data_IF_472044983495
#
_entry.id   IF_472044983495
#
_cell.length_a   1.000
_cell.length_b   1.000
_cell.length_c   1.000
_cell.angle_alpha   90.00
_cell.angle_beta   90.00
_cell.angle_gamma   90.00
#
_symmetry.space_group_name_H-M   'P 1'
#
loop_
_entity.id
_entity.type
_entity.pdbx_description
1 polymer ?
#
# COMPACT_ATOMS: atom_id res chain seq x y z
N UNK A 1 -2.48 -22.65 19.31
CA UNK A 1 -3.72 -22.76 20.65
C UNK A 1 -3.78 -23.91 21.47
N UNK A 2 -4.38 -24.86 19.67
CA UNK A 2 -4.58 -26.43 20.47
C UNK A 2 -3.31 -27.15 20.84
N UNK A 3 -1.55 -26.58 20.13
CA UNK A 3 -1.01 -27.74 20.25
C UNK A 3 -0.66 -28.75 19.15
N UNK A 4 -1.92 -29.17 18.71
CA UNK A 4 -1.83 -30.14 17.32
C UNK A 4 -0.56 -29.88 16.61
N UNK A 5 -0.57 -30.66 15.63
CA UNK A 5 0.61 -30.73 15.10
C UNK A 5 0.12 -31.66 13.90
N UNK A 6 0.23 -30.80 12.88
CA UNK A 6 -0.45 -31.04 11.45
C UNK A 6 0.94 -31.20 10.57
N UNK A 7 0.62 -32.57 9.47
CA UNK A 7 2.02 -32.59 8.47
C UNK A 7 0.81 -31.68 7.19
N UNK A 8 1.46 -30.88 6.80
CA UNK A 8 0.93 -30.25 5.58
C UNK A 8 1.34 -30.94 4.21
N UNK A 9 0.91 -31.18 3.13
CA UNK A 9 1.21 -31.77 1.78
C UNK A 9 0.87 -30.40 1.06
N UNK A 10 1.74 -29.81 0.33
CA UNK A 10 1.56 -28.50 -0.62
C UNK A 10 2.68 -28.01 -1.35
N UNK A 11 2.13 -28.34 -2.51
CA UNK A 11 3.77 -28.13 -3.63
C UNK A 11 4.50 -27.38 -3.67
N UNK A 12 3.99 -26.13 -3.83
CA UNK A 12 4.51 -24.87 -3.31
C UNK A 12 5.48 -24.81 -2.13
N UNK A 13 5.23 -25.48 -0.93
CA UNK A 13 6.17 -25.26 0.34
C UNK A 13 7.54 -26.46 0.25
N UNK A 14 7.55 -27.60 -0.43
CA UNK A 14 8.05 -28.48 -0.61
C UNK A 14 10.01 -27.32 -0.49
N UNK A 15 10.16 -26.42 -0.98
CA UNK A 15 10.97 -26.02 -1.96
C UNK A 15 11.56 -24.80 -0.96
N UNK A 16 11.02 -24.36 -0.21
CA UNK A 16 11.04 -23.08 0.40
C UNK A 16 10.89 -22.71 1.72
N UNK A 17 12.37 -22.66 2.63
CA UNK A 17 12.67 -22.97 3.70
C UNK A 17 11.23 -21.90 4.73
N UNK A 18 10.27 -22.39 4.92
CA UNK A 18 9.00 -21.42 5.49
C UNK A 18 9.40 -21.09 7.12
N UNK A 19 10.18 -19.75 7.27
CA UNK A 19 10.04 -18.98 8.73
C UNK A 19 9.54 -17.96 8.85
N UNK A 20 8.54 -17.66 9.92
CA UNK A 20 7.86 -17.42 10.33
C UNK A 20 6.67 -16.82 9.47
N UNK A 21 5.97 -17.65 9.19
CA UNK A 21 4.22 -17.63 8.35
C UNK A 21 3.75 -18.20 9.41
N UNK A 22 2.65 -17.31 8.88
CA UNK A 22 1.28 -18.18 9.32
C UNK A 22 0.66 -18.09 8.43
N UNK A 23 -0.11 -19.13 8.80
CA UNK A 23 -0.92 -20.26 7.24
C UNK A 23 -2.38 -19.94 7.48
N UNK A 24 -3.49 -19.45 6.76
CA UNK A 24 -4.90 -19.77 6.98
C UNK A 24 -5.22 -20.70 6.11
N UNK A 25 -6.00 -22.00 6.08
CA UNK A 25 -5.83 -22.75 5.49
C UNK A 25 -7.16 -23.68 5.95
N UNK A 26 -8.02 -24.47 4.96
CA UNK A 26 -8.87 -25.21 5.05
C UNK A 26 -8.00 -26.75 5.41
N UNK A 27 -8.53 -27.20 6.27
CA UNK A 27 -7.99 -28.49 6.65
C UNK A 27 -8.77 -29.51 6.29
N UNK A 28 -8.66 -30.30 5.33
CA UNK A 28 -9.62 -31.74 5.33
C UNK A 28 -8.73 -32.91 5.59
N UNK A 29 -9.25 -33.50 6.71
CA UNK A 29 -8.39 -34.36 7.06
C UNK A 29 -9.67 -35.88 7.04
N UNK A 30 -8.63 -37.22 6.53
CA UNK A 30 -9.04 -38.32 6.84
C UNK A 30 -7.88 -39.60 7.00
N UNK A 31 -6.26 -39.08 6.43
CA UNK A 31 -5.86 -40.23 6.41
C UNK A 31 -4.40 -39.12 6.23
N UNK A 32 -4.77 -38.16 5.26
CA UNK A 32 -3.85 -36.95 4.56
C UNK A 32 -4.21 -35.63 4.52
N UNK A 33 -3.71 -34.73 5.47
CA UNK A 33 -3.91 -33.26 5.23
C UNK A 33 -3.63 -33.04 4.06
N UNK A 34 -5.04 -32.69 3.38
CA UNK A 34 -5.01 -31.54 1.94
C UNK A 34 -5.52 -30.29 2.39
N UNK A 35 -4.92 -29.54 2.20
CA UNK A 35 -4.74 -27.95 2.32
C UNK A 35 -4.96 -27.38 0.94
N UNK A 36 -6.34 -26.02 0.67
CA UNK A 36 -6.89 -26.17 -0.01
C UNK A 36 -7.50 -24.62 0.65
N UNK A 37 -7.34 -23.59 -0.56
CA UNK A 37 -6.99 -22.14 -0.14
C UNK A 37 -6.47 -21.67 0.84
N UNK A 38 -4.61 -21.72 0.79
CA UNK A 38 -3.67 -21.29 1.72
C UNK A 38 -3.20 -19.83 1.24
N UNK A 39 -3.49 -19.24 2.28
CA UNK A 39 -2.72 -17.56 2.51
C UNK A 39 -2.00 -18.01 3.10
N UNK A 40 -0.55 -17.29 3.21
CA UNK A 40 0.13 -17.25 4.57
C UNK A 40 1.02 -15.44 3.86
N UNK A 41 0.78 -15.20 5.84
CA UNK A 41 1.38 -13.95 5.66
C UNK A 41 2.34 -14.58 6.68
N UNK A 42 3.99 -13.34 6.56
CA UNK A 42 4.95 -13.25 6.88
C UNK A 42 4.71 -12.29 8.06
N UNK A 43 5.54 -12.95 9.93
CA UNK A 43 4.88 -12.41 10.46
C UNK A 43 6.06 -12.43 11.26
N UNK A 44 6.74 -10.63 12.07
CA UNK A 44 7.54 -10.91 12.83
C UNK A 44 7.14 -11.85 14.78
N UNK A 45 7.95 -12.07 15.05
CA UNK A 45 7.62 -12.62 16.27
C UNK A 45 6.94 -11.90 17.45
N UNK A 46 7.20 -10.53 16.92
CA UNK A 46 5.87 -9.03 18.19
C UNK A 46 4.61 -9.50 17.52
N UNK A 47 4.28 -9.25 15.86
CA UNK A 47 3.50 -9.78 15.67
C UNK A 47 2.31 -10.79 16.45
N UNK A 48 3.37 -12.01 16.37
CA UNK A 48 3.13 -13.18 17.02
C UNK A 48 2.57 -13.35 17.87
N UNK A 49 3.01 -12.73 19.24
CA UNK A 49 2.86 -12.75 20.36
C UNK A 49 1.78 -11.91 20.70
N UNK A 50 1.57 -10.91 19.43
CA UNK A 50 0.12 -9.65 20.16
C UNK A 50 -1.11 -10.81 19.63
N UNK A 51 -0.74 -11.41 18.55
CA UNK A 51 -2.38 -12.48 17.21
C UNK A 51 -2.63 -13.35 18.46
N UNK A 52 -1.53 -13.85 19.41
CA UNK A 52 -1.71 -15.30 20.74
C UNK A 52 -2.35 -14.48 21.35
N UNK A 53 -2.35 -13.18 22.43
CA UNK A 53 -2.39 -12.58 23.23
C UNK A 53 -4.22 -11.92 22.75
N UNK A 54 -4.42 -11.48 21.65
CA UNK A 54 -5.81 -11.43 21.33
C UNK A 54 -6.84 -12.40 21.22
N UNK A 55 -6.31 -13.51 20.08
CA UNK A 55 -7.19 -14.68 20.52
C UNK A 55 -7.46 -15.50 21.53
N UNK A 56 -6.18 -15.46 22.85
CA UNK A 56 -6.48 -15.76 23.79
C UNK A 56 -7.45 -14.69 24.37
N UNK A 57 -7.47 -13.69 24.37
CA UNK A 57 -8.59 -12.92 24.68
C UNK A 57 -10.06 -12.83 24.09
N UNK A 58 -10.09 -13.17 23.15
CA UNK A 58 -11.90 -13.81 22.03
C UNK A 58 -11.70 -15.33 23.32
N UNK A 59 -11.31 -16.04 23.39
CA UNK A 59 -11.33 -16.87 23.63
C UNK A 59 -11.88 -17.03 25.18
N UNK A 60 -11.53 -16.25 25.72
CA UNK A 60 -11.79 -15.99 27.67
C UNK A 60 -12.97 -15.21 27.58
N UNK A 61 -13.30 -14.18 26.36
CA UNK A 61 -14.64 -13.56 26.67
C UNK A 61 -15.73 -15.02 25.98
N UNK A 62 -15.01 -15.73 24.62
CA UNK A 62 -16.27 -16.85 24.46
C UNK A 62 -16.80 -18.02 25.89
N UNK A 63 -15.65 -18.14 26.42
CA UNK A 63 -16.05 -18.65 27.72
C UNK A 63 -16.74 -18.24 28.77
N UNK A 64 -16.98 -17.06 29.03
CA UNK A 64 -18.16 -16.65 29.50
C UNK A 64 -19.38 -17.10 28.84
N UNK A 65 -19.50 -17.14 27.85
CA UNK A 65 -20.82 -17.87 27.74
C UNK A 65 -20.61 -19.56 27.52
N UNK A 66 -20.01 -19.74 27.68
CA UNK A 66 -19.74 -21.09 27.22
C UNK A 66 -17.92 -21.85 28.61
N UNK A 67 -18.38 -22.13 29.66
CA UNK A 67 -17.22 -22.37 30.71
C UNK A 67 -16.94 -23.47 29.74
N UNK A 68 -17.22 -24.56 29.67
CA UNK A 68 -16.76 -25.53 29.08
C UNK A 68 -15.76 -25.90 27.75
N UNK A 69 -16.39 -24.74 26.48
CA UNK A 69 -16.27 -24.79 25.47
C UNK A 69 -14.29 -25.08 25.28
N UNK A 70 -13.40 -25.94 24.75
CA UNK A 70 -12.53 -25.80 23.75
C UNK A 70 -12.31 -25.37 22.69
N UNK A 71 -11.23 -25.35 22.42
CA UNK A 71 -10.43 -24.13 21.45
C UNK A 71 -10.64 -24.88 19.87
N UNK A 72 -11.70 -25.95 19.59
CA UNK A 72 -11.68 -26.34 18.71
C UNK A 72 -13.40 -25.84 18.92
N UNK A 73 -14.22 -26.25 19.77
CA UNK A 73 -15.40 -25.58 19.47
C UNK A 73 -15.25 -23.99 19.23
N UNK A 74 -14.51 -22.78 19.63
CA UNK A 74 -14.30 -21.43 19.83
C UNK A 74 -13.94 -21.36 18.24
N UNK A 75 -13.00 -22.02 17.61
CA UNK A 75 -13.11 -21.94 16.07
C UNK A 75 -13.76 -22.07 15.03
N UNK A 76 -14.40 -23.69 15.26
CA UNK A 76 -15.55 -23.62 14.81
C UNK A 76 -16.55 -22.37 14.34
N UNK A 77 -17.22 -21.74 15.72
CA UNK A 77 -17.72 -20.47 15.59
C UNK A 77 -17.35 -19.54 15.11
N UNK A 78 -15.68 -19.06 15.56
CA UNK A 78 -15.34 -17.90 15.48
C UNK A 78 -14.20 -17.86 14.39
N UNK A 79 -14.17 -18.59 13.53
CA UNK A 79 -12.79 -18.67 12.67
C UNK A 79 -12.54 -17.68 11.97
N UNK A 80 -13.93 -16.96 11.15
CA UNK A 80 -13.92 -15.85 10.44
C UNK A 80 -13.56 -14.78 11.54
N UNK A 81 -13.92 -14.50 12.79
CA UNK A 81 -13.80 -13.34 13.42
C UNK A 81 -12.43 -13.42 13.95
N UNK A 82 -11.35 -14.19 14.17
CA UNK A 82 -10.09 -14.43 14.78
C UNK A 82 -9.47 -13.94 13.07
N UNK A 83 -9.65 -14.58 12.26
CA UNK A 83 -9.42 -14.33 10.69
C UNK A 83 -9.14 -12.97 10.92
N UNK A 84 -10.27 -11.93 10.23
CA UNK A 84 -10.85 -10.48 10.51
C UNK A 84 -9.36 -9.96 11.25
N UNK A 85 -9.87 -10.16 12.69
CA UNK A 85 -8.79 -9.60 13.85
C UNK A 85 -7.37 -9.87 13.55
N UNK A 86 -6.93 -10.71 12.69
CA UNK A 86 -5.29 -11.19 12.50
C UNK A 86 -4.96 -10.03 10.87
N UNK A 87 -5.81 -10.21 10.49
CA UNK A 87 -6.24 -9.37 9.25
C UNK A 87 -5.79 -7.83 9.52
N UNK A 88 -6.56 -7.31 10.77
CA UNK A 88 -6.34 -5.86 11.29
C UNK A 88 -5.29 -5.90 11.95
N UNK A 89 -4.77 -6.65 12.60
CA UNK A 89 -3.42 -6.67 13.52
C UNK A 89 -2.05 -6.85 12.51
N UNK A 90 -1.97 -7.88 11.44
CA UNK A 90 -1.06 -7.38 10.18
C UNK A 90 -0.99 -6.11 9.40
N UNK A 91 -2.15 -5.43 9.31
CA UNK A 91 -2.17 -4.38 8.73
C UNK A 91 -1.99 -2.91 9.76
N UNK A 92 -2.33 -2.85 11.16
CA UNK A 92 -1.76 -2.36 11.55
C UNK A 92 -0.30 -2.69 11.99
N UNK A 93 0.14 -3.83 11.93
CA UNK A 93 1.67 -3.45 12.00
C UNK A 93 2.70 -3.53 10.86
N UNK A 94 2.00 -3.29 9.58
CA UNK A 94 2.69 -3.14 8.55
C UNK A 94 3.21 -1.51 8.48
N UNK A 95 1.68 -1.09 9.19
CA UNK A 95 1.50 0.52 8.86
C UNK A 95 2.49 1.09 9.91
N UNK A 96 2.90 0.29 11.18
CA UNK A 96 2.97 1.04 12.67
C UNK A 96 4.96 0.27 12.05
N UNK A 97 5.17 -0.71 11.24
CA UNK A 97 6.60 -1.28 11.29
C UNK A 97 7.25 -0.22 10.50
N UNK A 98 6.75 0.50 10.16
CA UNK A 98 7.99 1.89 9.04
C UNK A 98 7.69 3.41 9.78
N UNK A 99 8.88 3.23 10.73
CA UNK A 99 8.69 4.47 11.22
C UNK A 99 8.88 5.64 10.13
N UNK A 100 8.77 6.47 10.17
CA UNK A 100 8.56 7.84 8.67
C UNK A 100 10.05 8.08 9.12
N UNK A 101 10.81 7.66 9.69
CA UNK A 101 12.55 7.92 9.08
C UNK A 101 13.24 6.65 8.50
N UNK A 102 12.52 5.52 8.90
CA UNK A 102 12.74 4.38 7.64
C UNK A 102 12.71 4.49 6.37
N UNK A 103 11.70 5.11 6.07
CA UNK A 103 10.91 5.22 4.70
C UNK A 103 11.60 6.26 4.15
N UNK A 104 12.00 7.57 4.62
CA UNK A 104 13.10 8.67 4.28
C UNK A 104 14.40 8.00 4.37
N UNK A 105 14.89 6.59 4.95
CA UNK A 105 16.37 6.27 4.95
C UNK A 105 16.25 5.01 3.13
N UNK A 106 14.86 4.76 3.20
CA UNK A 106 14.96 3.67 1.85
C UNK A 106 14.59 4.32 0.81
N UNK A 107 14.43 6.02 0.81
CA UNK A 107 14.37 6.73 -0.47
C UNK A 107 15.54 7.53 -0.27
N UNK A 108 15.83 7.65 -2.10
CA UNK A 108 17.04 8.58 -2.53
C UNK A 108 16.48 9.87 -1.59
N UNK A 109 17.61 10.39 -0.62
CA UNK A 109 17.18 11.76 0.04
C UNK A 109 17.64 12.74 -0.68
N UNK A 110 17.06 13.30 -2.05
CA UNK A 110 17.87 14.27 -3.09
C UNK A 110 17.87 15.21 -2.21
N UNK A 111 19.20 15.78 -1.98
CA UNK A 111 19.31 17.09 -1.73
C UNK A 111 18.74 18.31 -2.44
N UNK A 112 18.04 18.92 -2.02
CA UNK A 112 16.79 20.13 -3.04
C UNK A 112 18.12 21.46 -3.67
N UNK A 113 18.88 20.91 -4.37
CA UNK A 113 20.39 21.77 -4.59
C UNK A 113 20.46 22.58 -6.30
N UNK A 114 19.13 21.66 -6.75
CA UNK A 114 18.84 21.65 -8.15
C UNK A 114 18.13 22.66 -8.26
N UNK A 115 17.83 23.88 -9.03
CA UNK A 115 17.14 24.77 -9.42
C UNK A 115 15.69 24.02 -10.04
N UNK A 116 14.87 24.32 -8.96
CA UNK A 116 13.22 23.87 -9.43
C UNK A 116 12.46 24.99 -10.33
N UNK A 117 11.72 24.91 -11.70
CA UNK A 117 11.63 25.87 -12.15
C UNK A 117 10.32 25.83 -11.21
N UNK A 118 10.06 27.39 -11.10
CA UNK A 118 8.71 28.05 -10.29
C UNK A 118 7.61 27.87 -10.78
N UNK A 119 7.61 28.08 -12.44
CA UNK A 119 6.42 28.28 -13.23
C UNK A 119 5.49 27.12 -13.39
N UNK A 120 6.48 25.93 -12.72
CA UNK A 120 5.49 24.47 -12.51
C UNK A 120 4.94 24.26 -11.72
N UNK A 121 6.07 24.90 -10.59
CA UNK A 121 5.32 24.59 -9.19
C UNK A 121 4.20 25.41 -8.88
N UNK A 122 3.72 26.60 -9.87
CA UNK A 122 2.51 27.79 -9.54
C UNK A 122 1.70 27.14 -10.36
N UNK A 123 1.63 26.89 -11.59
CA UNK A 123 0.58 26.34 -12.42
C UNK A 123 0.32 25.00 -11.46
N UNK A 124 0.65 24.29 -11.18
CA UNK A 124 0.68 22.98 -10.40
C UNK A 124 -0.48 23.14 -9.21
N UNK A 125 0.09 23.99 -8.53
CA UNK A 125 -0.95 24.61 -7.54
C UNK A 125 -2.39 24.87 -7.79
N UNK A 126 -1.95 26.28 -8.47
CA UNK A 126 -2.95 26.89 -9.03
C UNK A 126 -4.11 25.78 -9.97
N UNK A 127 -3.64 24.94 -10.70
CA UNK A 127 -5.08 23.68 -11.23
C UNK A 127 -5.40 22.71 -10.21
N UNK A 128 -4.72 22.35 -9.12
CA UNK A 128 -4.80 21.46 -8.46
C UNK A 128 -5.72 22.33 -7.15
N UNK A 129 -5.63 23.13 -7.23
CA UNK A 129 -6.90 23.82 -6.06
C UNK A 129 -7.97 24.50 -6.35
N UNK A 130 -8.47 24.27 -8.55
CA UNK A 130 -9.63 24.47 -9.12
C UNK A 130 -10.10 23.32 -8.62
N UNK A 131 -8.98 22.27 -9.37
CA UNK A 131 -10.14 20.58 -8.91
C UNK A 131 -10.37 20.03 -7.75
N UNK A 132 -9.67 21.39 -7.12
CA UNK A 132 -10.73 20.55 -5.10
C UNK A 132 -9.60 19.70 -4.57
N UNK A 133 -8.08 19.77 -4.48
CA UNK A 133 -7.39 19.17 -4.02
C UNK A 133 -7.17 19.53 -2.88
N UNK A 134 -6.74 19.06 -2.00
CA UNK A 134 -6.23 19.04 -0.61
C UNK A 134 -4.95 19.79 -0.79
N UNK A 135 -4.31 20.52 0.23
CA UNK A 135 -2.82 21.16 0.53
C UNK A 135 -1.84 20.11 0.21
N UNK A 136 -2.46 19.00 1.46
CA UNK A 136 -1.27 17.87 1.15
C UNK A 136 -1.23 16.97 0.34
N UNK A 137 -2.39 17.23 -0.83
CA UNK A 137 -1.71 16.70 -2.00
C UNK A 137 -1.32 17.52 -2.82
N UNK A 138 -1.69 18.90 -2.83
CA UNK A 138 -0.65 19.75 -3.47
C UNK A 138 0.58 19.39 -3.15
N UNK A 139 0.79 19.46 -2.11
CA UNK A 139 2.26 19.25 -1.23
C UNK A 139 2.99 18.23 -1.64
N UNK A 140 2.42 17.03 -1.64
CA UNK A 140 3.15 15.84 -2.39
C UNK A 140 3.06 15.64 -3.99
N UNK A 141 2.13 16.40 -4.90
CA UNK A 141 2.64 16.59 -6.65
C UNK A 141 3.95 17.37 -6.48
N UNK A 142 4.07 18.51 -5.56
CA UNK A 142 5.42 19.73 -5.51
C UNK A 142 7.00 18.62 -5.25
N UNK A 143 6.17 17.70 -4.23
CA UNK A 143 7.19 17.18 -3.94
C UNK A 143 7.82 16.02 -5.36
N UNK A 144 6.85 15.34 -5.94
CA UNK A 144 7.69 14.39 -6.80
C UNK A 144 7.74 15.65 -8.41
N UNK A 145 7.59 16.76 -8.23
CA UNK A 145 8.39 17.74 -9.37
C UNK A 145 9.40 17.77 -8.77
N UNK A 146 9.74 18.17 -7.51
CA UNK A 146 11.14 18.65 -6.81
C UNK A 146 11.97 17.23 -7.04
N UNK A 147 11.49 16.17 -6.64
CA UNK A 147 12.15 14.98 -7.02
C UNK A 147 12.96 14.84 -8.52
N UNK A 148 11.77 14.49 -9.16
CA UNK A 148 12.29 14.55 -10.50
C UNK A 148 13.27 15.55 -11.17
N UNK A 149 13.18 17.01 -10.62
CA UNK A 149 14.09 17.56 -11.11
C UNK A 149 15.56 17.88 -10.49
N UNK A 150 15.53 16.74 -9.26
CA UNK A 150 16.84 16.34 -8.66
C UNK A 150 17.14 15.00 -9.07
N UNK A 151 16.57 13.91 -9.23
CA UNK A 151 16.47 13.04 -9.88
C UNK A 151 17.75 13.10 -11.56
N UNK A 152 17.20 14.10 -12.24
CA UNK A 152 18.42 14.45 -13.11
C UNK A 152 18.15 15.98 -14.02
N UNK A 153 19.01 15.93 -14.71
CA UNK A 153 18.75 17.52 -15.86
C UNK A 153 17.81 17.46 -16.62
N UNK A 154 16.93 18.73 -16.13
CA UNK A 154 15.42 19.04 -16.93
C UNK A 154 15.51 20.06 -17.45
N UNK A 155 14.91 20.33 -18.87
CA UNK A 155 14.48 21.65 -19.72
C UNK A 155 13.66 21.68 -19.28
N UNK A 156 13.05 22.53 -18.67
CA UNK A 156 11.60 23.46 -18.85
C UNK A 156 11.10 24.23 -19.87
N UNK A 157 10.75 24.00 -21.10
CA UNK A 157 10.82 24.06 -22.29
C UNK A 157 8.98 25.36 -21.91
N UNK A 158 8.10 24.34 -22.31
CA UNK A 158 6.98 24.30 -21.71
C UNK A 158 6.06 23.69 -20.16
N UNK A 159 6.08 24.84 -19.36
CA UNK A 159 5.86 24.42 -17.78
C UNK A 159 4.40 24.13 -17.70
N UNK A 160 3.84 24.44 -18.49
CA UNK A 160 2.10 24.03 -18.90
C UNK A 160 2.48 22.68 -19.06
N UNK A 161 3.08 21.88 -20.07
CA UNK A 161 3.14 20.32 -20.06
C UNK A 161 3.33 19.73 -18.69
N UNK A 162 4.59 19.97 -18.25
CA UNK A 162 5.35 19.55 -16.96
C UNK A 162 3.80 19.67 -15.29
N UNK A 163 3.57 20.94 -15.64
CA UNK A 163 2.83 20.86 -14.86
C UNK A 163 1.63 19.87 -14.61
N UNK A 164 0.88 20.04 -15.76
CA UNK A 164 -0.37 19.08 -16.30
C UNK A 164 0.03 17.44 -16.20
N UNK A 165 1.25 17.19 -16.54
CA UNK A 165 1.73 15.37 -16.61
C UNK A 165 2.10 15.21 -15.12
N UNK A 166 2.49 16.23 -14.20
CA UNK A 166 2.88 16.11 -13.14
C UNK A 166 1.40 15.62 -11.89
N UNK A 167 0.11 16.47 -12.43
CA UNK A 167 -1.19 16.42 -11.94
C UNK A 167 -1.73 15.27 -12.39
N UNK A 168 -1.39 14.50 -13.74
CA UNK A 168 -2.32 13.32 -14.07
C UNK A 168 -1.63 12.51 -13.22
N UNK A 169 -0.48 12.18 -13.41
CA UNK A 169 0.65 11.57 -12.58
C UNK A 169 0.16 10.88 -11.05
N UNK A 170 0.02 12.28 -10.35
CA UNK A 170 -0.37 11.96 -9.29
C UNK A 170 -1.69 11.37 -9.02
N UNK A 171 -2.42 11.54 -9.60
CA UNK A 171 -3.62 11.07 -9.49
C UNK A 171 -3.64 9.75 -10.12
N UNK A 172 -3.15 9.40 -11.13
CA UNK A 172 -2.83 8.03 -11.25
C UNK A 172 -2.21 6.93 -10.19
N UNK A 173 -1.12 7.47 -9.47
CA UNK A 173 -0.50 7.21 -8.54
C UNK A 173 -1.81 6.86 -6.95
N UNK A 174 -2.16 7.59 -7.24
CA UNK A 174 -3.21 8.09 -6.07
C UNK A 174 -5.18 7.25 -6.43
N UNK A 175 -4.83 6.33 -7.68
CA UNK A 175 -6.07 6.26 -8.32
C UNK A 175 -7.54 6.57 -7.98
N UNK A 176 -6.76 8.42 -7.98
CA UNK A 176 -7.71 9.32 -7.80
C UNK A 176 -8.82 9.67 -9.28
N UNK A 177 -10.27 9.01 -9.28
CA UNK A 177 -11.13 9.72 -10.60
C UNK A 177 -11.52 10.72 -11.01
N UNK A 178 -10.88 12.09 -10.28
CA UNK A 178 -11.70 13.25 -10.31
C UNK A 178 -10.93 13.97 -11.16
N UNK A 179 -9.80 13.53 -12.68
CA UNK A 179 -9.74 14.23 -13.99
C UNK A 179 -9.57 13.14 -14.64
N UNK A 180 -9.66 13.79 -15.75
CA UNK A 180 -10.25 12.93 -17.44
C UNK A 180 -8.80 13.94 -17.91
N UNK A 181 -7.64 13.02 -18.51
CA UNK A 181 -6.88 13.21 -19.54
C UNK A 181 -7.09 14.59 -20.16
N UNK A 182 -8.28 14.60 -21.03
CA UNK A 182 -9.42 15.46 -22.04
C UNK A 182 -9.24 16.70 -21.33
N UNK A 183 -9.98 16.79 -20.46
CA UNK A 183 -10.00 17.89 -19.53
C UNK A 183 -8.83 18.92 -19.13
N UNK A 184 -7.60 17.91 -19.17
CA UNK A 184 -6.82 18.77 -18.17
C UNK A 184 -5.72 19.02 -19.20
N UNK A 185 -5.43 18.19 -20.62
CA UNK A 185 -4.94 18.64 -21.67
C UNK A 185 -5.87 20.08 -22.15
N UNK A 186 -7.11 19.96 -22.10
CA UNK A 186 -7.84 21.10 -22.34
C UNK A 186 -8.01 22.38 -21.45
N UNK A 187 -7.52 22.25 -20.33
CA UNK A 187 -7.25 23.32 -19.20
C UNK A 187 -5.95 23.91 -19.63
N UNK A 188 -4.59 23.28 -20.18
CA UNK A 188 -3.63 23.56 -19.88
C UNK A 188 -3.21 24.11 -21.49
N UNK A 189 -4.11 24.17 -22.74
CA UNK A 189 -3.97 24.34 -23.94
C UNK A 189 -2.64 23.58 -24.43
N UNK A 190 -2.83 21.64 -24.00
CA UNK A 190 -1.39 20.98 -24.63
C UNK A 190 -2.52 19.69 -25.48
N UNK A 191 -1.42 18.85 -26.48
CA UNK A 191 -1.93 17.73 -26.70
C UNK A 191 -1.67 16.44 -25.65
N UNK A 192 -2.92 15.78 -25.82
CA UNK A 192 -2.84 14.44 -24.64
C UNK A 192 -1.66 14.03 -24.99
N UNK A 193 -0.85 13.72 -26.24
CA UNK A 193 0.62 13.54 -26.77
C UNK A 193 1.49 13.70 -25.82
N UNK A 194 1.45 15.18 -25.63
CA UNK A 194 2.69 15.37 -25.34
C UNK A 194 2.18 15.47 -23.34
N UNK A 195 0.97 15.32 -22.91
CA UNK A 195 1.07 15.13 -21.77
C UNK A 195 1.57 13.37 -21.23
N UNK A 196 1.43 12.34 -22.43
CA UNK A 196 1.53 11.13 -21.88
C UNK A 196 2.73 10.87 -22.00
N UNK A 197 3.76 11.54 -22.90
CA UNK A 197 5.02 11.11 -23.21
C UNK A 197 5.73 12.00 -22.05
N UNK A 198 5.61 13.36 -21.02
CA UNK A 198 6.27 13.57 -20.41
C UNK A 198 5.56 12.63 -18.56
N UNK A 199 4.30 11.93 -19.16
CA UNK A 199 3.90 11.43 -17.60
C UNK A 199 4.99 10.07 -17.62
N UNK A 200 5.15 9.81 -18.81
CA UNK A 200 6.25 8.40 -19.11
C UNK A 200 7.37 8.59 -18.80
N UNK A 201 7.94 10.00 -18.43
CA UNK A 201 9.63 10.55 -18.25
C UNK A 201 9.60 10.92 -16.79
N UNK A 202 8.63 10.67 -16.15
CA UNK A 202 8.08 10.53 -14.59
C UNK A 202 8.50 9.54 -13.71
N UNK A 203 7.30 8.50 -14.57
CA UNK A 203 7.66 7.12 -14.68
C UNK A 203 8.78 6.54 -14.49
N UNK A 204 9.79 6.50 -15.65
CA UNK A 204 10.81 5.91 -15.28
C UNK A 204 11.98 6.34 -14.58
N UNK A 205 12.13 8.04 -14.50
CA UNK A 205 12.77 8.74 -13.83
C UNK A 205 12.96 8.03 -12.58
N UNK A 206 11.54 8.58 -11.93
CA UNK A 206 11.10 8.30 -10.32
C UNK A 206 10.74 6.98 -10.18
N UNK A 207 10.70 5.62 -11.22
CA UNK A 207 10.79 4.32 -10.96
C UNK A 207 9.66 4.14 -10.01
N UNK A 208 8.17 4.51 -10.71
CA UNK A 208 6.89 5.09 -9.87
C UNK A 208 6.36 3.89 -9.85
N UNK A 209 5.68 3.47 -9.13
CA UNK A 209 4.69 2.51 -8.25
C UNK A 209 3.31 3.17 -8.57
N UNK A 210 2.31 2.07 -8.69
CA UNK A 210 1.22 2.27 -7.93
C UNK A 210 0.91 2.26 -6.45
N UNK A 211 0.54 3.39 -5.91
CA UNK A 211 0.05 3.67 -4.61
C UNK A 211 1.79 3.76 -4.52
N UNK A 212 2.35 4.32 -4.80
CA UNK A 212 3.91 4.66 -3.90
C UNK A 212 3.82 5.88 -2.86
N UNK A 213 4.71 4.92 -1.89
CA UNK A 213 4.34 5.64 -0.46
C UNK A 213 5.11 6.76 -0.39
N UNK A 214 6.06 7.08 -1.14
CA UNK A 214 6.73 8.37 -1.39
C UNK A 214 5.22 9.95 -1.60
N UNK A 215 4.43 9.33 -2.42
CA UNK A 215 3.45 10.12 -2.95
C UNK A 215 2.14 9.74 -2.64
N UNK A 216 1.78 8.90 -1.74
CA UNK A 216 0.52 8.42 -1.54
C UNK A 216 -0.44 9.04 -0.83
N UNK A 217 -1.91 9.76 -1.16
CA UNK A 217 -2.85 10.08 0.26
C UNK A 217 -3.20 9.28 1.04
N UNK A 218 -4.35 10.12 1.99
CA UNK A 218 -5.15 9.24 2.89
C UNK A 218 -5.73 8.23 1.98
N UNK A 219 -6.78 8.61 0.66
CA UNK A 219 -7.58 7.65 0.22
C UNK A 219 -6.56 6.69 -0.79
N UNK A 220 -5.39 7.16 -1.39
CA UNK A 220 -4.90 5.91 -2.11
C UNK A 220 -3.87 5.12 -1.32
N UNK A 221 -3.72 5.19 0.39
CA UNK A 221 -3.23 4.18 1.35
C UNK A 221 -4.40 3.54 1.62
N UNK A 222 -5.65 4.02 1.73
CA UNK A 222 -6.84 2.90 1.69
C UNK A 222 -6.98 2.07 0.83
N UNK A 223 -7.11 2.64 -0.66
CA UNK A 223 -7.05 1.84 -1.74
C UNK A 223 -5.89 0.81 -2.08
N UNK A 224 -4.85 1.46 -1.54
CA UNK A 224 -3.85 0.15 -1.48
C UNK A 224 -3.85 -1.14 -0.87
N UNK A 225 -4.39 -0.72 0.31
CA UNK A 225 -4.96 -1.90 1.15
C UNK A 225 -5.98 -3.25 0.56
N UNK A 226 -6.80 -2.52 -0.42
CA UNK A 226 -7.79 -3.54 -1.23
C UNK A 226 -7.09 -3.71 -2.78
N UNK A 227 -6.01 -3.21 -3.12
CA UNK A 227 -5.68 -3.41 -4.68
C UNK A 227 -4.63 -4.87 -4.11
N UNK A 228 -4.63 -5.43 -3.29
CA UNK A 228 -3.90 -6.56 -3.23
C UNK A 228 -4.84 -7.77 -2.99
N UNK A 229 -5.87 -7.74 -3.05
CA UNK A 229 -6.91 -8.97 -2.98
C UNK A 229 -7.19 -9.23 -4.49
#
# INVERSE_FOLDING_TARGET
FTGKKFQLLHPDFAYNKVKNLLFYAHVFSKDMIMVNYVTSIEISQNLRRRIREEVERQMKIFKVQWPDATWEDFFNRHALAVRHTIDILVTQAKVNVTPFKQIERSFPVFAYDKPVDGRVLLLLEQTMRKYGFSLYDITLAKRMWQDYCQAGKTIVRKPEIWAASVIFTYALVNASPRLSVEQLANDFGISINSLYSNRLKLFDRLQLTSFDPRYINEMGFILSLFAHY
#
